data_IF_357389208895
#
_entry.id   IF_357389208895
#
_cell.length_a   1.000
_cell.length_b   1.000
_cell.length_c   1.000
_cell.angle_alpha   90.00
_cell.angle_beta   90.00
_cell.angle_gamma   90.00
#
_symmetry.space_group_name_H-M   'P 1'
#
loop_
_entity.id
_entity.type
_entity.pdbx_description
1 polymer ?
#
# COMPACT_ATOMS: atom_id res chain seq x y z
N UNK A 1 11.08 -14.31 -2.65
CA UNK A 1 9.98 -14.29 -1.14
C UNK A 1 10.11 -12.19 -1.33
N UNK A 2 9.15 -11.87 -1.25
CA UNK A 2 8.52 -10.15 -1.01
C UNK A 2 8.81 -10.13 0.49
N UNK A 3 9.84 -9.07 0.49
CA UNK A 3 10.01 -8.53 1.60
C UNK A 3 9.21 -7.22 1.71
N UNK A 4 7.78 -7.46 2.49
CA UNK A 4 6.81 -6.57 2.77
C UNK A 4 7.56 -5.00 3.23
N UNK A 5 8.41 -5.35 4.17
CA UNK A 5 9.03 -4.18 5.24
C UNK A 5 9.64 -3.65 4.31
N UNK A 6 10.96 -3.58 3.61
CA UNK A 6 11.51 -3.05 2.63
C UNK A 6 10.43 -1.77 1.49
N UNK A 7 9.41 -2.20 0.73
CA UNK A 7 8.56 -2.37 0.30
C UNK A 7 8.19 -0.96 0.80
N UNK A 8 7.57 -1.32 2.17
CA UNK A 8 7.17 -0.27 3.17
C UNK A 8 8.00 0.81 3.58
N UNK A 9 9.00 0.83 3.39
CA UNK A 9 10.35 1.76 3.39
C UNK A 9 10.80 2.34 2.42
N UNK A 10 10.55 2.00 1.26
CA UNK A 10 10.86 2.88 0.04
C UNK A 10 9.28 3.11 -0.25
N UNK A 11 8.56 2.92 0.19
CA UNK A 11 7.25 4.29 0.18
C UNK A 11 7.53 4.78 1.05
N UNK A 12 7.88 4.67 2.31
CA UNK A 12 7.99 6.33 3.15
C UNK A 12 8.89 6.78 2.61
N UNK A 13 10.05 6.62 1.94
CA UNK A 13 10.84 7.52 1.34
C UNK A 13 10.32 8.52 0.10
N UNK A 14 9.96 7.58 -0.29
CA UNK A 14 8.95 8.41 -1.79
C UNK A 14 8.33 9.10 -1.03
N UNK A 15 7.05 8.97 0.07
CA UNK A 15 5.97 9.68 0.36
C UNK A 15 7.36 11.02 1.19
N UNK A 16 8.53 10.99 1.80
CA UNK A 16 9.24 11.95 2.67
C UNK A 16 9.15 12.92 1.11
N UNK A 17 9.86 12.18 0.21
CA UNK A 17 10.70 13.10 -0.93
C UNK A 17 9.91 13.64 -1.77
N UNK A 18 8.66 13.59 -1.78
CA UNK A 18 7.28 13.55 -2.59
C UNK A 18 7.74 13.24 -4.08
N UNK A 19 8.22 11.82 -4.40
CA UNK A 19 8.91 11.59 -5.31
C UNK A 19 8.26 9.98 -5.73
N UNK A 20 7.26 10.23 -6.95
CA UNK A 20 6.53 8.72 -7.38
C UNK A 20 8.01 7.70 -7.81
N UNK A 21 7.66 6.27 -6.72
CA UNK A 21 8.28 5.51 -7.62
C UNK A 21 7.34 4.46 -8.57
N UNK A 22 8.25 3.27 -9.24
CA UNK A 22 7.34 2.52 -10.26
C UNK A 22 6.24 1.91 -9.36
N UNK A 23 5.29 1.19 -10.07
CA UNK A 23 4.37 0.31 -9.33
C UNK A 23 4.88 -0.78 -9.00
N UNK A 24 4.64 -0.97 -7.88
CA UNK A 24 4.92 -2.59 -6.94
C UNK A 24 5.26 -3.98 -7.87
N UNK A 25 3.72 -3.82 -8.60
CA UNK A 25 3.12 -4.89 -9.05
C UNK A 25 4.40 -5.54 -10.54
N UNK A 26 4.60 -3.81 -11.13
CA UNK A 26 5.62 -3.89 -12.28
C UNK A 26 6.67 -5.24 -12.11
N UNK A 27 7.38 -4.89 -10.53
CA UNK A 27 8.68 -5.05 -10.29
C UNK A 27 8.17 -6.88 -9.53
N UNK A 28 7.08 -6.97 -9.34
CA UNK A 28 6.38 -8.05 -8.53
C UNK A 28 5.37 -8.72 -9.22
N UNK A 29 5.86 -9.41 -10.28
CA UNK A 29 4.36 -9.98 -11.00
C UNK A 29 3.56 -11.15 -9.90
N UNK A 30 4.11 -11.65 -9.07
CA UNK A 30 3.24 -12.50 -8.01
C UNK A 30 2.49 -11.32 -7.36
N UNK A 31 2.75 -10.42 -7.20
CA UNK A 31 1.91 -9.19 -5.98
C UNK A 31 0.31 -9.46 -6.28
N UNK A 32 -0.23 -9.87 -5.36
CA UNK A 32 -1.45 -9.88 -5.11
C UNK A 32 -2.34 -8.80 -3.47
N UNK A 33 -3.82 -9.05 -3.79
CA UNK A 33 -4.15 -7.96 -3.28
C UNK A 33 -3.90 -8.00 -1.43
N UNK A 34 -4.06 -9.40 -0.95
CA UNK A 34 -3.46 -9.94 0.20
C UNK A 34 -1.89 -9.62 0.41
N UNK A 35 -0.95 -9.72 -0.08
CA UNK A 35 0.37 -8.73 -0.38
C UNK A 35 0.21 -7.18 -0.28
N UNK A 36 -0.46 -7.24 -0.98
CA UNK A 36 -1.18 -5.46 -1.02
C UNK A 36 -1.26 -4.94 0.66
N UNK A 37 -2.21 -5.62 1.50
CA UNK A 37 -2.75 -5.23 2.70
C UNK A 37 -1.54 -5.62 3.92
N UNK A 38 -0.58 -6.63 3.65
CA UNK A 38 0.42 -7.22 4.58
C UNK A 38 1.84 -5.90 4.00
N UNK A 39 2.15 -5.16 3.06
CA UNK A 39 2.72 -4.21 2.40
C UNK A 39 2.16 -2.66 3.74
N UNK A 40 0.36 -2.56 3.60
CA UNK A 40 0.21 -1.18 4.45
C UNK A 40 0.12 -1.64 5.69
N UNK A 41 -0.04 -3.03 6.44
CA UNK A 41 0.29 -3.13 7.61
C UNK A 41 1.52 -2.68 8.25
N UNK A 42 2.94 -3.12 7.50
CA UNK A 42 4.61 -2.11 7.81
C UNK A 42 4.43 -0.98 7.32
N UNK A 43 3.90 -0.30 6.54
CA UNK A 43 3.49 0.98 6.55
C UNK A 43 3.03 1.68 7.62
N UNK A 44 2.20 1.05 8.38
CA UNK A 44 1.41 1.76 9.16
C UNK A 44 2.41 1.43 10.78
N UNK A 45 2.80 0.06 10.64
CA UNK A 45 3.71 -0.08 11.47
C UNK A 45 5.10 0.77 12.17
N UNK A 46 5.84 1.07 10.56
CA UNK A 46 6.65 2.26 10.42
C UNK A 46 6.20 3.19 11.41
N UNK A 47 5.45 4.04 10.66
CA UNK A 47 5.13 5.53 10.88
C UNK A 47 4.75 5.39 12.80
N UNK A 48 3.98 4.66 13.00
CA UNK A 48 3.60 4.20 14.51
C UNK A 48 5.35 4.51 14.97
N UNK A 49 6.13 3.17 14.57
CA UNK A 49 7.48 3.66 15.30
C UNK A 49 7.98 4.72 15.28
N UNK A 50 7.58 5.26 14.05
CA UNK A 50 8.51 6.91 13.72
C UNK A 50 7.45 7.95 14.73
N UNK A 51 6.72 7.74 15.63
CA UNK A 51 5.86 8.74 16.57
C UNK A 51 4.75 8.80 15.87
N UNK A 52 4.08 8.66 15.14
CA UNK A 52 2.53 8.61 14.10
C UNK A 52 1.85 8.33 15.39
N UNK A 53 0.58 8.24 15.29
CA UNK A 53 -0.51 7.77 15.59
C UNK A 53 -1.17 7.81 14.48
N UNK A 54 -2.51 6.52 14.15
CA UNK A 54 -3.78 6.42 13.48
C UNK A 54 -4.89 6.85 14.31
N UNK A 55 -5.46 7.82 13.46
CA UNK A 55 -6.24 8.45 14.21
C UNK A 55 -7.81 8.14 13.36
N UNK A 56 -7.27 7.46 12.08
CA UNK A 56 -8.64 7.12 11.35
C UNK A 56 -8.37 5.99 10.81
N UNK A 57 -9.41 5.32 10.34
CA UNK A 57 -9.33 4.24 8.77
C UNK A 57 -10.14 5.17 7.80
N UNK A 58 -9.57 4.71 6.32
CA UNK A 58 -10.62 5.40 5.32
C UNK A 58 -10.58 3.99 4.42
N UNK A 59 -12.18 4.19 3.98
CA UNK A 59 -12.47 3.39 3.19
C UNK A 59 -12.55 4.56 2.15
N UNK A 60 -11.80 3.84 0.22
CA UNK A 60 -11.78 3.93 -0.23
C UNK A 60 -12.11 3.47 -1.75
N UNK A 61 -12.45 3.37 -2.74
CA UNK A 61 -13.36 2.81 -3.95
C UNK A 61 -14.56 1.97 -3.93
N UNK A 62 -15.73 3.12 -3.15
CA UNK A 62 -16.69 2.55 -2.48
C UNK A 62 -17.84 2.63 -4.24
N UNK A 63 -17.44 3.45 -5.08
CA UNK A 63 -18.56 3.36 -6.29
C UNK A 63 -18.44 2.33 -6.88
N UNK A 64 -19.67 1.99 -7.15
CA UNK A 64 -19.97 0.69 -7.96
C UNK A 64 -19.02 0.77 -9.22
N UNK A 65 -18.88 1.93 -10.40
CA UNK A 65 -18.22 2.02 -11.28
C UNK A 65 -16.81 2.27 -10.88
N UNK A 66 -16.07 2.28 -10.24
CA UNK A 66 -14.88 2.33 -9.60
C UNK A 66 -14.58 0.53 -9.60
N UNK A 67 -15.41 0.15 -8.71
CA UNK A 67 -14.83 -1.38 -7.95
C UNK A 67 -15.32 -2.00 -9.41
N UNK A 68 -16.49 -2.03 -10.23
CA UNK A 68 -16.30 -2.74 -11.98
C UNK A 68 -15.25 -2.36 -12.57
N UNK A 69 -14.42 -1.16 -13.12
CA UNK A 69 -13.71 -1.08 -13.42
C UNK A 69 -12.13 -1.32 -13.46
N UNK A 70 -12.23 -1.48 -11.72
CA UNK A 70 -11.10 -2.70 -11.14
C UNK A 70 -11.32 -3.93 -10.77
N UNK A 71 -12.43 -5.09 -12.02
CA UNK A 71 -12.88 -6.02 -11.38
C UNK A 71 -12.46 -6.84 -9.73
N UNK A 72 -13.10 -5.81 -9.12
CA UNK A 72 -13.04 -5.90 -7.61
C UNK A 72 -14.66 -6.66 -7.23
N UNK A 73 -15.50 -6.48 -8.06
CA UNK A 73 -17.14 -7.37 -8.03
C UNK A 73 -16.72 -8.21 -8.97
N UNK A 74 -17.04 -9.62 -8.36
CA UNK A 74 -16.82 -11.03 -8.90
C UNK A 74 -18.00 -11.94 -8.23
#
# INVERSE_FOLDING_TARGET
>A
MINYRNIAEDLIKAEEQRKAISCISDQHLEFNQEMGYKVQQELVKLKIESGHRVTAYKMGLTSFATLSALFLFH
#
